data_IF_403428409996
#
_entry.id   IF_403428409996
#
_cell.length_a   1.000
_cell.length_b   1.000
_cell.length_c   1.000
_cell.angle_alpha   90.00
_cell.angle_beta   90.00
_cell.angle_gamma   90.00
#
_symmetry.space_group_name_H-M   'P 1'
#
loop_
_entity.id
_entity.type
_entity.pdbx_description
1 polymer ?
#
# COMPACT_ATOMS: atom_id res chain seq x y z
N UNK A 1 -9.14 -18.91 10.69
CA UNK A 1 -8.79 -17.86 9.34
C UNK A 1 -7.42 -17.83 9.97
N UNK A 2 -6.17 -17.38 9.47
CA UNK A 2 -4.65 -17.35 9.40
C UNK A 2 -4.95 -16.37 9.90
N UNK A 3 -4.23 -15.71 10.94
CA UNK A 3 -3.68 -13.96 11.47
C UNK A 3 -2.23 -13.89 11.01
N UNK A 4 -1.52 -14.89 10.40
CA UNK A 4 -0.54 -14.63 10.22
C UNK A 4 -0.17 -12.70 9.27
N UNK A 5 0.79 -11.94 9.58
CA UNK A 5 1.05 -10.99 8.71
C UNK A 5 1.40 -10.81 7.35
N UNK A 6 2.16 -12.04 7.02
CA UNK A 6 2.10 -11.70 5.42
C UNK A 6 1.33 -12.28 4.45
N UNK A 7 0.76 -13.34 5.12
CA UNK A 7 -0.95 -14.01 4.87
C UNK A 7 -1.95 -12.88 4.36
N UNK A 8 -2.41 -12.02 5.60
CA UNK A 8 -3.48 -10.70 5.27
C UNK A 8 -2.23 -9.75 4.44
N UNK A 9 -0.96 -9.51 4.37
CA UNK A 9 -0.52 -8.46 3.29
C UNK A 9 -0.56 -8.96 1.86
N UNK A 10 -0.31 -10.37 1.54
CA UNK A 10 -0.16 -10.72 0.51
C UNK A 10 -2.14 -11.33 0.19
N UNK A 11 -2.64 -10.85 0.61
CA UNK A 11 -4.33 -10.84 0.59
C UNK A 11 -4.66 -9.83 0.10
N UNK A 12 -4.30 -8.32 1.08
CA UNK A 12 -4.17 -7.14 -0.01
C UNK A 12 -3.57 -6.89 -1.16
N UNK A 13 -2.41 -7.30 -1.83
CA UNK A 13 -1.87 -7.64 -2.75
C UNK A 13 -2.61 -7.77 -3.70
N UNK A 14 -3.14 -8.73 -3.33
CA UNK A 14 -3.72 -10.16 -4.43
C UNK A 14 -5.04 -8.74 -4.74
N UNK A 15 -5.75 -8.40 -3.68
CA UNK A 15 -6.92 -7.19 -4.52
C UNK A 15 -6.94 -5.88 -5.08
N UNK A 16 -5.64 -5.75 -4.63
CA UNK A 16 -4.74 -4.35 -5.09
C UNK A 16 -4.49 -4.59 -6.50
N UNK A 17 -3.55 -5.72 -7.05
CA UNK A 17 -3.53 -6.15 -7.96
C UNK A 17 -5.55 -6.37 -9.13
N UNK A 18 -5.93 -6.99 -8.27
CA UNK A 18 -7.35 -7.23 -9.09
C UNK A 18 -7.55 -5.79 -9.45
N UNK A 19 -7.91 -4.49 -8.74
CA UNK A 19 -8.24 -3.64 -9.02
C UNK A 19 -7.43 -3.14 -10.08
N UNK A 20 -6.11 -3.19 -10.07
CA UNK A 20 -5.29 -2.64 -11.01
C UNK A 20 -5.09 -3.13 -12.40
N UNK A 21 -5.61 -4.69 -12.73
CA UNK A 21 -6.14 -5.11 -13.99
C UNK A 21 -7.27 -4.78 -14.50
N UNK A 22 -8.56 -4.57 -13.74
CA UNK A 22 -9.47 -4.05 -13.79
C UNK A 22 -9.62 -2.58 -14.67
N UNK A 23 -8.78 -2.08 -14.11
CA UNK A 23 -8.43 -0.17 -14.56
C UNK A 23 -7.59 -0.66 -15.70
N UNK A 24 -7.01 -1.03 -15.65
CA UNK A 24 -5.77 -1.09 -17.18
C UNK A 24 -6.57 -2.03 -18.44
N UNK A 25 -8.08 -2.31 -17.95
CA UNK A 25 -8.88 -3.32 -19.07
C UNK A 25 -9.98 -2.66 -19.33
N UNK A 26 -10.20 -1.42 -18.27
CA UNK A 26 -11.23 -0.37 -18.85
C UNK A 26 -10.73 0.20 -20.14
N UNK A 27 -11.58 0.57 -21.25
CA UNK A 27 -11.05 1.01 -22.18
C UNK A 27 -11.03 2.52 -22.37
N UNK A 28 -10.10 2.84 -22.93
CA UNK A 28 -9.94 4.66 -22.59
C UNK A 28 -11.20 5.79 -22.76
N UNK A 29 -12.23 5.32 -23.23
CA UNK A 29 -13.25 6.16 -23.02
C UNK A 29 -14.40 5.76 -22.13
N UNK A 30 -13.84 4.70 -21.25
CA UNK A 30 -14.72 4.36 -20.39
C UNK A 30 -14.52 4.96 -18.21
N UNK A 31 -14.46 6.47 -19.29
CA UNK A 31 -14.08 7.67 -17.90
C UNK A 31 -15.01 7.17 -16.77
N UNK A 32 -16.15 6.72 -16.79
CA UNK A 32 -17.02 6.59 -15.09
C UNK A 32 -16.26 5.39 -14.58
N UNK A 33 -16.23 3.98 -15.36
CA UNK A 33 -15.65 2.97 -14.65
C UNK A 33 -14.23 2.99 -14.32
N UNK A 34 -13.49 3.90 -14.76
CA UNK A 34 -11.87 4.28 -14.66
C UNK A 34 -11.81 5.37 -12.85
N UNK A 35 -12.83 5.88 -13.00
CA UNK A 35 -13.13 7.07 -11.95
C UNK A 35 -13.40 6.08 -10.73
N UNK A 36 -14.27 5.33 -11.11
CA UNK A 36 -14.95 4.39 -9.52
C UNK A 36 -13.90 3.22 -8.91
N UNK A 37 -12.77 2.72 -10.21
CA UNK A 37 -11.89 1.99 -10.03
C UNK A 37 -10.38 3.26 -9.49
N UNK A 38 -10.63 3.72 -9.63
CA UNK A 38 -9.37 5.05 -9.32
C UNK A 38 -9.93 5.27 -7.43
N UNK A 39 -11.15 5.56 -7.47
CA UNK A 39 -11.46 5.74 -6.39
C UNK A 39 -11.53 4.58 -5.26
N UNK A 40 -11.69 2.98 -5.73
CA UNK A 40 -11.47 1.72 -5.51
C UNK A 40 -9.84 1.33 -4.51
N UNK A 41 -8.83 1.51 -6.30
CA UNK A 41 -7.24 1.67 -5.97
C UNK A 41 -6.52 2.63 -5.07
N UNK A 42 -7.24 4.27 -4.94
CA UNK A 42 -6.94 5.02 -3.84
C UNK A 42 -7.55 4.45 -2.48
N UNK A 43 -8.26 4.08 -2.05
CA UNK A 43 -8.89 3.35 -0.73
C UNK A 43 -8.22 2.20 -0.52
N UNK A 44 -8.01 1.22 -0.97
CA UNK A 44 -7.33 0.02 -0.93
C UNK A 44 -5.69 0.38 -0.58
N UNK A 45 -5.09 1.22 -1.96
CA UNK A 45 -3.63 1.55 -1.67
C UNK A 45 -3.64 2.71 0.20
N UNK A 46 -4.62 3.62 0.22
CA UNK A 46 -4.19 4.28 1.22
C UNK A 46 -4.40 3.66 2.74
N UNK A 47 -5.46 2.67 2.96
CA UNK A 47 -5.07 1.46 4.31
C UNK A 47 -4.14 0.44 3.92
N UNK A 48 -4.00 0.28 3.12
CA UNK A 48 -2.87 -1.40 3.17
C UNK A 48 -1.95 -0.52 3.14
N UNK A 49 -1.30 0.70 2.64
CA UNK A 49 0.14 1.65 3.06
C UNK A 49 0.14 1.98 4.59
N UNK A 50 -1.12 2.14 5.10
CA UNK A 50 -1.16 2.69 6.72
C UNK A 50 -0.53 1.82 7.58
N UNK A 51 -1.28 0.36 7.06
CA UNK A 51 -1.42 -0.75 8.30
C UNK A 51 0.34 -1.44 8.12
N UNK A 52 1.22 -0.62 7.18
CA UNK A 52 1.95 -1.09 6.78
C UNK A 52 3.31 -0.30 7.56
N UNK A 53 3.21 1.36 7.65
CA UNK A 53 3.94 1.82 7.88
C UNK A 53 3.56 2.00 9.51
N UNK A 54 2.48 2.10 9.82
CA UNK A 54 2.10 1.78 11.32
C UNK A 54 2.82 0.90 12.24
N UNK A 55 2.47 -0.53 11.47
CA UNK A 55 2.71 -1.88 11.98
C UNK A 55 3.81 -2.53 11.45
N UNK A 56 3.79 -3.23 9.95
CA UNK A 56 4.07 -4.15 9.70
C UNK A 56 6.04 -3.29 9.62
N UNK A 57 6.28 -2.32 8.81
CA UNK A 57 7.34 -1.64 8.95
C UNK A 57 8.27 -1.79 10.63
N UNK A 58 7.67 -1.09 11.44
CA UNK A 58 7.72 -0.77 12.99
C UNK A 58 8.60 -2.05 13.47
N UNK A 59 7.66 -3.39 13.51
CA UNK A 59 7.78 -4.51 14.21
C UNK A 59 9.01 -5.21 13.05
N UNK A 60 8.64 -5.51 11.92
CA UNK A 60 10.42 -6.07 10.88
C UNK A 60 11.45 -4.98 11.25
N UNK A 61 11.57 -4.03 11.09
CA UNK A 61 12.58 -3.05 11.56
C UNK A 61 13.59 -3.33 13.11
N UNK A 62 12.96 -3.14 13.93
CA UNK A 62 12.77 -3.82 15.54
C UNK A 62 13.64 -5.52 15.49
N UNK A 63 12.32 -6.50 14.86
CA UNK A 63 13.12 -8.06 14.94
C UNK A 63 13.99 -8.16 13.96
N UNK A 64 14.08 -7.69 13.09
CA UNK A 64 15.31 -8.08 11.52
C UNK A 64 16.04 -7.01 11.19
N UNK A 65 16.74 -6.54 11.71
CA UNK A 65 17.70 -5.48 12.04
C UNK A 65 18.54 -5.43 10.41
N UNK A 66 18.43 -6.31 9.65
CA UNK A 66 19.50 -6.62 8.55
C UNK A 66 18.37 -6.19 7.63
N UNK A 67 16.95 -6.19 8.02
CA UNK A 67 16.15 -5.31 6.47
C UNK A 67 15.55 -3.91 6.57
N UNK A 68 16.61 -3.02 7.65
CA UNK A 68 16.53 -1.60 7.73
C UNK A 68 16.45 -0.82 6.77
N UNK A 69 17.51 -1.73 5.48
CA UNK A 69 17.36 -0.40 4.38
C UNK A 69 16.24 -0.57 3.74
N UNK A 70 15.59 -1.75 3.36
CA UNK A 70 14.79 -2.17 2.65
C UNK A 70 13.67 -1.47 3.28
N UNK A 71 13.15 -1.51 4.78
CA UNK A 71 11.99 -0.88 5.61
C UNK A 71 11.70 0.75 5.43
N UNK A 72 13.38 1.41 5.00
CA UNK A 72 13.59 2.75 5.17
C UNK A 72 13.46 3.33 3.33
N UNK A 73 13.80 2.42 2.50
CA UNK A 73 13.25 2.57 1.35
C UNK A 73 11.71 2.28 0.83
N UNK A 74 11.04 1.31 1.46
CA UNK A 74 9.62 1.04 1.35
C UNK A 74 8.60 2.24 1.38
N UNK A 75 9.08 3.21 2.86
CA UNK A 75 8.60 4.04 3.57
C UNK A 75 8.31 5.17 2.49
N UNK A 76 10.00 5.36 1.45
CA UNK A 76 9.47 6.35 0.13
C UNK A 76 9.04 6.21 -0.56
N UNK A 77 8.73 4.70 -1.08
CA UNK A 77 7.62 4.49 -1.87
C UNK A 77 5.76 4.76 -1.56
N UNK A 78 6.04 4.04 -0.58
CA UNK A 78 4.78 4.76 -0.16
C UNK A 78 4.36 6.36 0.23
N UNK A 79 5.44 7.17 0.41
CA UNK A 79 5.26 8.47 0.55
C UNK A 79 5.06 8.78 -1.01
N UNK A 80 5.76 8.62 -2.16
CA UNK A 80 5.36 8.70 -3.53
C UNK A 80 3.99 8.01 -4.11
N UNK A 81 3.64 6.92 -3.98
CA UNK A 81 2.32 6.13 -3.46
C UNK A 81 0.96 7.31 -3.14
N UNK A 82 1.02 8.00 -1.87
CA UNK A 82 0.93 8.41 -1.33
C UNK A 82 0.41 9.83 -1.82
N UNK A 83 1.35 10.79 -2.70
CA UNK A 83 1.50 11.45 -3.17
C UNK A 83 0.83 11.75 -4.47
N UNK A 84 0.85 10.41 -5.18
CA UNK A 84 0.00 10.17 -6.64
C UNK A 84 -1.09 10.21 -6.13
N UNK A 85 -2.06 9.04 -5.09
CA UNK A 85 -3.14 8.92 -4.70
C UNK A 85 -3.44 10.28 -4.45
N UNK A 86 -3.18 11.40 -3.56
CA UNK A 86 -3.72 12.73 -3.57
C UNK A 86 -3.92 13.32 -4.94
N UNK A 87 -2.79 13.47 -5.32
CA UNK A 87 -3.51 13.79 -6.76
C UNK A 87 -4.17 13.62 -7.82
N UNK A 88 -3.98 11.94 -7.38
CA UNK A 88 -5.02 11.60 -8.65
C UNK A 88 -6.99 11.72 -8.00
N UNK A 89 -6.60 11.77 -6.47
CA UNK A 89 -8.06 11.72 -6.14
C UNK A 89 -8.83 13.35 -6.67
N UNK A 90 -7.67 14.40 -6.54
CA UNK A 90 -8.06 15.45 -7.04
C UNK A 90 -8.25 16.19 -8.61
N UNK A 91 -8.04 14.94 -9.22
CA UNK A 91 -8.21 15.15 -10.87
C UNK A 91 -9.45 15.15 -11.28
N UNK A 92 -9.75 15.82 -12.47
CA UNK A 92 -11.30 14.66 -13.11
C UNK A 92 -10.45 13.74 -13.86
N UNK A 93 -11.26 12.56 -14.07
CA UNK A 93 -11.23 11.50 -14.67
C UNK A 93 -11.42 11.86 -16.15
N UNK A 94 -11.72 12.78 -16.91
CA UNK A 94 -11.38 13.12 -18.15
C UNK A 94 -10.00 14.43 -18.86
N UNK A 95 -9.53 14.71 -17.26
CA UNK A 95 -7.84 14.77 -17.67
C UNK A 95 -6.99 14.33 -18.66
N UNK A 96 -6.56 15.28 -19.42
CA UNK A 96 -5.20 14.41 -20.33
C UNK A 96 -4.39 13.25 -19.73
N UNK A 97 -3.66 13.80 -18.23
CA UNK A 97 -2.75 12.98 -17.41
C UNK A 97 -2.97 12.43 -16.35
N UNK A 98 -4.79 11.67 -16.93
CA UNK A 98 -5.51 10.55 -15.61
C UNK A 98 -5.07 9.86 -15.55
N UNK A 99 -4.91 9.37 -17.27
CA UNK A 99 -4.80 7.92 -17.36
C UNK A 99 -3.02 7.74 -17.14
N UNK A 100 -2.27 8.60 -17.55
CA UNK A 100 -0.78 8.32 -16.87
C UNK A 100 -0.37 8.47 -15.89
N UNK A 101 -0.79 9.53 -14.85
CA UNK A 101 -0.96 9.13 -13.18
C UNK A 101 -1.04 8.19 -12.35
N UNK A 102 -2.37 7.07 -13.00
CA UNK A 102 -3.01 6.04 -12.67
C UNK A 102 -2.14 5.01 -13.52
N UNK A 103 -1.22 5.16 -14.32
CA UNK A 103 -0.42 4.10 -14.71
C UNK A 103 0.89 4.16 -13.84
N UNK A 104 1.50 5.07 -13.80
CA UNK A 104 2.57 5.55 -13.12
C UNK A 104 2.45 4.74 -11.75
N UNK A 105 1.16 4.95 -10.80
CA UNK A 105 0.81 4.65 -10.01
C UNK A 105 0.75 3.05 -9.25
N UNK A 106 0.00 2.50 -10.30
CA UNK A 106 0.22 1.32 -10.40
C UNK A 106 1.50 0.62 -11.03
N UNK A 107 2.33 0.83 -11.74
CA UNK A 107 3.90 0.33 -11.99
C UNK A 107 4.55 0.79 -10.41
N UNK A 108 4.60 1.65 -9.70
CA UNK A 108 5.23 2.17 -8.92
C UNK A 108 5.02 0.75 -7.81
N UNK A 109 3.72 0.64 -7.31
CA UNK A 109 3.16 0.11 -6.21
C UNK A 109 3.21 -1.83 -6.99
N UNK A 110 2.91 -1.60 -8.32
CA UNK A 110 3.52 -3.56 -8.84
C UNK A 110 5.06 -3.57 -8.20
N UNK A 111 5.70 -3.04 -8.22
CA UNK A 111 7.25 -2.64 -7.97
C UNK A 111 6.81 -3.12 -6.78
N UNK A 112 6.93 -2.31 -6.22
CA UNK A 112 6.77 -2.52 -4.42
C UNK A 112 6.47 -3.84 -4.44
N UNK A 113 5.41 -4.55 -3.89
CA UNK A 113 4.44 -5.49 -4.24
C UNK A 113 5.14 -6.56 -3.96
N UNK A 114 5.90 -6.61 -5.61
CA UNK A 114 6.77 -7.40 -5.91
C UNK A 114 8.22 -7.85 -5.18
N UNK A 115 9.23 -6.69 -4.64
CA UNK A 115 10.08 -6.75 -4.04
C UNK A 115 10.00 -7.36 -2.40
N UNK A 116 8.69 -7.01 -1.80
CA UNK A 116 8.35 -7.42 -1.01
C UNK A 116 7.35 -9.10 -0.43
N UNK A 117 7.80 -9.27 -2.02
CA UNK A 117 6.94 -11.30 -1.30
C UNK A 117 8.01 -11.88 -2.11
N UNK A 118 8.85 -11.22 -3.37
CA UNK A 118 9.49 -12.21 -3.56
C UNK A 118 11.25 -11.96 -3.49
N UNK A 119 11.19 -11.24 -2.19
CA UNK A 119 12.73 -10.70 -1.66
C UNK A 119 12.44 -10.87 -0.01
N UNK A 120 11.73 -9.94 0.43
CA UNK A 120 11.73 -9.77 1.82
C UNK A 120 10.55 -10.31 2.90
N UNK A 121 9.66 -10.50 2.31
CA UNK A 121 9.02 -11.86 2.93
C UNK A 121 8.84 -13.16 3.39
N UNK A 122 9.99 -13.58 2.17
CA UNK A 122 10.66 -14.93 2.88
C UNK A 122 11.51 -14.52 3.71
N UNK A 123 12.38 -13.48 3.86
CA UNK A 123 13.70 -13.24 4.77
C UNK A 123 13.05 -13.17 5.97
N UNK A 124 12.01 -12.46 6.06
CA UNK A 124 11.03 -12.43 7.26
C UNK A 124 10.85 -13.46 7.95
N UNK A 125 9.77 -13.89 7.18
CA UNK A 125 9.36 -15.46 7.95
C UNK A 125 10.42 -16.91 8.02
N UNK A 126 11.87 -16.60 6.96
CA UNK A 126 13.14 -17.21 7.86
C UNK A 126 13.12 -16.67 9.19
N UNK A 127 13.32 -15.20 9.50
CA UNK A 127 13.69 -15.08 11.06
C UNK A 127 12.39 -14.68 11.86
N UNK A 128 11.66 -14.68 11.83
CA UNK A 128 10.23 -14.86 12.73
C UNK A 128 9.39 -16.44 12.82
N UNK A 129 8.93 -16.50 13.74
CA UNK A 129 8.73 -17.84 14.02
C UNK A 129 7.16 -17.92 14.14
N UNK A 130 6.26 -18.34 13.32
CA UNK A 130 5.13 -18.75 13.55
C UNK A 130 3.83 -17.57 14.91
N UNK A 131 4.43 -17.95 15.76
CA UNK A 131 4.05 -17.13 16.58
C UNK A 131 3.59 -15.51 16.85
N UNK A 132 5.00 -14.97 16.52
CA UNK A 132 5.63 -13.74 15.94
C UNK A 132 4.55 -13.28 14.67
N UNK A 133 4.25 -13.85 13.35
CA UNK A 133 3.81 -13.35 12.43
C UNK A 133 2.67 -13.35 12.84
N UNK A 134 1.92 -14.03 13.61
CA UNK A 134 0.15 -14.07 14.00
C UNK A 134 0.16 -13.23 15.24
N UNK A 135 0.74 -12.33 16.21
CA UNK A 135 1.07 -11.63 16.96
C UNK A 135 0.69 -10.29 16.17
N UNK A 136 1.91 -10.13 15.14
CA UNK A 136 1.65 -9.03 14.10
C UNK A 136 0.56 -8.94 13.38
N UNK A 137 0.04 -9.85 13.26
CA UNK A 137 -0.93 -10.26 12.05
C UNK A 137 -2.24 -9.64 12.76
N UNK A 138 -2.08 -9.87 14.23
CA UNK A 138 -3.49 -9.06 15.23
C UNK A 138 -3.42 -7.67 15.39
N UNK A 139 -2.32 -7.42 15.40
CA UNK A 139 -1.89 -5.49 15.40
C UNK A 139 -2.25 -5.20 14.08
N UNK A 140 -1.95 -5.64 12.98
CA UNK A 140 -2.21 -5.11 11.74
C UNK A 140 -3.61 -5.32 11.23
N UNK A 141 -4.49 -5.88 11.63
CA UNK A 141 -6.13 -6.07 11.76
C UNK A 141 -6.60 -5.24 12.63
N UNK A 142 -5.91 -5.28 13.93
CA UNK A 142 -6.34 -3.58 15.09
C UNK A 142 -6.00 -2.36 13.82
N UNK A 143 -5.09 -2.26 13.55
CA UNK A 143 -4.27 -0.77 12.57
C UNK A 143 -5.70 -0.63 11.33
N UNK A 144 -6.24 -1.75 10.59
CA UNK A 144 -7.24 -1.90 9.77
C UNK A 144 -8.22 -1.50 9.67
N UNK A 145 -8.89 -1.56 11.02
CA UNK A 145 -9.77 -1.00 11.66
C UNK A 145 -10.25 0.43 12.06
N UNK A 146 -8.62 0.94 12.20
CA UNK A 146 -8.15 2.43 12.56
C UNK A 146 -8.12 3.15 11.31
N UNK A 147 -7.78 2.54 10.26
CA UNK A 147 -6.76 2.87 8.42
C UNK A 147 -7.86 3.48 7.66
N UNK A 148 -7.14 4.80 7.47
CA UNK A 148 -7.79 6.06 6.18
C UNK A 148 -7.97 5.29 5.11
N UNK A 149 -9.43 5.35 4.33
CA UNK A 149 -9.56 5.31 3.26
C UNK A 149 -9.85 6.55 1.77
N UNK A 150 -9.53 7.47 2.54
CA UNK A 150 -9.04 8.81 2.25
C UNK A 150 -7.97 9.53 2.03
N UNK A 151 -6.89 9.40 1.06
CA UNK A 151 -6.09 10.31 1.46
C UNK A 151 -6.08 11.80 1.91
N UNK A 152 -7.20 12.60 1.91
CA UNK A 152 -7.53 13.68 3.05
C UNK A 152 -7.84 13.43 4.14
N UNK A 153 -7.74 12.34 4.48
CA UNK A 153 -7.98 11.89 6.42
C UNK A 153 -6.76 12.31 6.83
N UNK A 154 -7.52 12.94 8.34
CA UNK A 154 -5.91 13.69 9.23
C UNK A 154 -5.40 12.51 9.11
N UNK A 155 -5.15 11.24 9.25
CA UNK A 155 -4.03 10.57 9.55
C UNK A 155 -3.05 10.04 8.12
N UNK A 156 -3.68 10.04 7.33
CA UNK A 156 -3.31 10.01 5.99
C UNK A 156 -2.28 11.14 5.59
N UNK A 157 -2.77 12.74 6.09
CA UNK A 157 -2.27 13.86 5.93
C UNK A 157 -0.89 13.46 6.84
N UNK A 158 -1.46 13.42 8.30
CA UNK A 158 0.08 13.48 8.99
C UNK A 158 0.96 12.59 8.69
N UNK A 159 0.67 11.24 8.04
CA UNK A 159 1.80 10.29 7.56
C UNK A 159 2.49 11.18 6.12
N UNK A 160 2.14 11.72 5.46
CA UNK A 160 2.36 12.12 4.34
C UNK A 160 3.50 13.62 4.79
N UNK A 161 3.23 14.41 5.78
CA UNK A 161 3.77 15.24 5.98
C UNK A 161 4.82 14.94 6.92
N UNK A 162 4.82 14.02 7.99
CA UNK A 162 5.92 13.25 8.52
C UNK A 162 6.67 12.83 7.57
N UNK A 163 6.47 12.30 6.47
CA UNK A 163 7.56 11.53 5.49
C UNK A 163 8.20 12.91 5.21
N UNK A 164 7.75 13.73 5.07
CA UNK A 164 8.35 15.01 4.18
C UNK A 164 9.75 16.29 5.50
N UNK A 165 9.35 15.92 6.68
CA UNK A 165 10.00 16.41 7.52
C UNK A 165 11.10 15.78 8.81
N UNK A 166 10.71 14.36 8.15
CA UNK A 166 12.03 12.83 8.70
C UNK A 166 13.07 13.33 8.35
#
# INVERSE_FOLDING_TARGET
MSTDAIVLLKADHKEIRRLFRDFQGAGDKATKKKASLAKQIISALTAHTYIEDEVWYPEVRALIPDLEEHVLESYEEHHVADVLCMELAAMSPGSERFNAKAHVLIETITHHMDEEEHDWFPRVRAGLGRKQLQEIGGKLEEARRKAPKNPAQPSALKKALDAVIA
#
